data_IF_381191331818
#
_entry.id   IF_381191331818
#
_cell.length_a   1.000
_cell.length_b   1.000
_cell.length_c   1.000
_cell.angle_alpha   90.00
_cell.angle_beta   90.00
_cell.angle_gamma   90.00
#
_symmetry.space_group_name_H-M   'P 1'
#
loop_
_entity.id
_entity.type
_entity.pdbx_description
1 polymer ?
#
# COMPACT_ATOMS: atom_id res chain seq x y z
N UNK A 1 -19.59 1.12 24.75
CA UNK A 1 -19.81 -0.36 24.85
C UNK A 1 -19.25 -0.73 23.90
N UNK A 2 -19.46 -0.85 22.29
CA UNK A 2 -19.27 -1.28 21.12
C UNK A 2 -17.55 -0.38 20.83
N UNK A 3 -17.58 0.98 20.91
CA UNK A 3 -16.80 1.57 20.55
C UNK A 3 -15.21 1.07 21.74
N UNK A 4 -15.74 0.80 22.55
CA UNK A 4 -14.48 0.54 23.33
C UNK A 4 -13.87 -1.11 23.61
N UNK A 5 -14.40 -1.85 23.01
CA UNK A 5 -14.38 -3.60 23.05
C UNK A 5 -13.43 -3.34 20.96
N UNK A 6 -13.59 -2.31 20.41
CA UNK A 6 -13.24 -2.64 18.97
C UNK A 6 -12.14 -1.73 19.17
N UNK A 7 -11.58 -0.35 20.46
CA UNK A 7 -10.68 0.22 20.52
C UNK A 7 -9.01 -0.78 21.28
N UNK A 8 -10.25 -2.06 22.38
CA UNK A 8 -8.82 -3.23 23.13
C UNK A 8 -8.51 -4.10 21.83
N UNK A 9 -9.80 -4.64 20.86
CA UNK A 9 -8.93 -5.21 19.44
C UNK A 9 -7.90 -4.77 18.84
N UNK A 10 -8.22 -3.02 18.98
CA UNK A 10 -7.59 -2.61 17.48
C UNK A 10 -5.70 -3.05 18.97
N UNK A 11 -6.19 -2.29 19.69
CA UNK A 11 -4.98 -2.15 20.85
C UNK A 11 -3.56 -3.96 20.89
N UNK A 12 -4.93 -4.79 20.75
CA UNK A 12 -4.10 -5.91 21.03
C UNK A 12 -3.46 -6.91 19.74
N UNK A 13 -4.26 -6.19 18.52
CA UNK A 13 -4.33 -6.51 17.37
C UNK A 13 -2.53 -5.90 17.17
N UNK A 14 -2.53 -4.47 17.60
CA UNK A 14 -0.55 -3.78 17.17
C UNK A 14 -0.30 -3.95 18.31
N UNK A 15 -0.46 -4.54 19.09
CA UNK A 15 0.39 -5.17 20.22
C UNK A 15 1.16 -6.38 19.90
N UNK A 16 0.54 -7.24 19.51
CA UNK A 16 1.10 -8.29 18.47
C UNK A 16 1.41 -8.28 17.41
N UNK A 17 1.46 -7.84 17.05
CA UNK A 17 2.05 -7.33 15.28
C UNK A 17 3.34 -6.78 15.30
N UNK A 18 4.36 -8.05 15.00
CA UNK A 18 6.09 -8.00 15.49
C UNK A 18 6.53 -7.03 14.55
N UNK A 19 5.80 -6.02 13.57
CA UNK A 19 5.79 -4.70 13.01
C UNK A 19 6.23 -3.43 13.80
N UNK A 20 5.24 -3.30 14.63
CA UNK A 20 5.25 -2.98 15.60
C UNK A 20 6.36 -2.25 16.55
N UNK A 21 6.64 -3.58 16.89
CA UNK A 21 7.90 -3.75 18.22
C UNK A 21 9.09 -3.39 17.63
N UNK A 22 9.41 -4.09 15.85
CA UNK A 22 10.35 -3.61 15.56
C UNK A 22 10.42 -2.11 15.20
N UNK A 23 9.40 -1.24 14.10
CA UNK A 23 9.16 0.32 14.61
C UNK A 23 10.19 1.23 15.39
N UNK A 24 9.99 0.88 16.79
CA UNK A 24 10.76 1.66 17.29
C UNK A 24 11.59 1.80 17.09
N UNK A 25 12.52 0.88 16.96
CA UNK A 25 14.22 0.77 16.24
C UNK A 25 14.44 1.46 15.66
N UNK A 26 13.77 1.40 14.73
CA UNK A 26 13.77 2.45 13.31
C UNK A 26 14.39 3.89 13.62
N UNK A 27 15.55 3.86 12.97
CA UNK A 27 16.28 5.09 13.04
C UNK A 27 15.07 6.88 12.66
N UNK A 28 15.34 7.58 13.14
CA UNK A 28 14.24 8.95 12.80
C UNK A 28 14.36 8.88 11.50
N UNK A 29 15.89 9.64 10.75
CA UNK A 29 15.84 9.59 9.40
C UNK A 29 14.90 8.69 8.07
N UNK A 30 14.88 7.51 8.56
CA UNK A 30 14.05 6.48 7.78
C UNK A 30 12.52 6.80 8.02
N UNK A 31 12.38 7.23 9.28
CA UNK A 31 10.66 7.53 9.47
C UNK A 31 10.43 8.80 8.57
N UNK A 32 11.21 9.61 8.62
CA UNK A 32 11.37 10.64 8.22
C UNK A 32 10.88 10.82 6.46
N UNK A 33 11.86 10.34 5.68
CA UNK A 33 11.91 9.47 4.28
C UNK A 33 10.58 8.74 4.04
N UNK A 34 10.15 7.98 4.77
CA UNK A 34 9.07 7.19 4.41
C UNK A 34 7.77 7.93 4.58
N UNK A 35 7.50 9.15 5.78
CA UNK A 35 6.23 9.75 5.36
C UNK A 35 6.83 10.72 4.15
N UNK A 36 7.55 11.37 3.50
CA UNK A 36 7.81 11.90 2.27
C UNK A 36 7.27 11.32 1.12
N UNK A 37 8.14 9.88 1.37
CA UNK A 37 7.69 8.70 0.11
C UNK A 37 5.95 9.00 0.33
N UNK A 38 5.36 8.36 1.36
CA UNK A 38 3.82 7.98 1.57
C UNK A 38 2.89 9.47 1.27
N UNK A 39 3.62 10.87 1.69
CA UNK A 39 2.86 12.11 1.44
C UNK A 39 2.71 12.47 -0.35
N UNK A 40 3.97 12.00 -1.10
CA UNK A 40 3.99 12.26 -2.41
C UNK A 40 3.48 11.08 -3.13
N UNK A 41 3.66 9.79 -2.83
CA UNK A 41 2.68 8.71 -3.33
C UNK A 41 0.93 9.24 -3.36
N UNK A 42 0.64 9.45 -1.85
CA UNK A 42 -0.58 10.28 -1.83
C UNK A 42 -1.21 10.84 -2.73
N UNK A 43 0.03 12.27 -3.06
CA UNK A 43 -0.62 13.43 -3.59
C UNK A 43 -0.71 12.79 -5.27
N UNK A 44 0.11 11.92 -5.81
CA UNK A 44 0.09 11.69 -6.91
C UNK A 44 -0.91 10.34 -7.27
N UNK A 45 -1.32 9.81 -6.39
CA UNK A 45 -2.58 8.66 -6.38
C UNK A 45 -3.64 9.51 -6.63
N UNK A 46 -3.97 10.70 -5.80
CA UNK A 46 -5.19 11.67 -5.72
C UNK A 46 -5.47 12.62 -7.42
N UNK A 47 -4.38 12.63 -7.77
CA UNK A 47 -4.03 13.31 -9.18
C UNK A 47 -5.60 12.79 -10.33
N UNK A 48 -5.59 11.87 -10.34
CA UNK A 48 -7.17 11.29 -11.05
C UNK A 48 -8.60 11.90 -10.40
N UNK A 49 -8.52 12.06 -9.23
CA UNK A 49 -9.46 12.64 -8.52
C UNK A 49 -9.99 14.28 -8.99
N UNK A 50 -8.31 14.59 -8.62
CA UNK A 50 -8.07 16.25 -8.43
C UNK A 50 -8.77 16.78 -10.04
N UNK A 51 -8.46 15.87 -11.35
CA UNK A 51 -8.68 15.92 -13.05
C UNK A 51 -10.12 15.59 -13.27
N UNK A 52 -10.35 14.43 -12.43
CA UNK A 52 -12.03 13.96 -13.25
C UNK A 52 -13.08 15.55 -11.99
N UNK A 53 -12.83 15.63 -10.91
CA UNK A 53 -13.49 16.35 -10.04
C UNK A 53 -13.30 17.99 -10.78
N UNK A 54 -12.02 18.50 -11.22
CA UNK A 54 -11.75 19.61 -12.42
C UNK A 54 -12.79 19.54 -14.14
N UNK A 55 -12.80 17.97 -14.16
CA UNK A 55 -13.54 18.33 -15.81
C UNK A 55 -15.47 18.40 -15.26
N UNK A 56 -15.54 17.30 -14.25
CA UNK A 56 -16.84 17.67 -13.72
C UNK A 56 -17.14 19.03 -13.60
N UNK A 57 -16.57 20.00 -12.91
CA UNK A 57 -16.87 21.25 -12.25
C UNK A 57 -16.89 22.07 -14.16
N UNK A 58 -16.11 21.79 -14.72
CA UNK A 58 -15.96 22.45 -16.18
C UNK A 58 -17.46 22.32 -17.19
N UNK A 59 -17.86 21.05 -16.63
CA UNK A 59 -19.30 20.67 -17.56
C UNK A 59 -20.44 21.26 -16.93
N UNK A 60 -20.26 21.44 -15.83
CA UNK A 60 -21.52 22.07 -14.71
C UNK A 60 -21.22 22.97 -13.86
N UNK A 61 -21.24 24.19 -13.65
CA UNK A 61 -20.88 25.18 -13.34
C UNK A 61 -21.46 25.24 -11.91
N UNK A 62 -22.67 24.39 -11.76
CA UNK A 62 -23.38 24.70 -10.47
C UNK A 62 -23.18 24.03 -9.26
N UNK A 63 -21.66 23.03 -9.79
CA UNK A 63 -21.52 21.58 -8.73
C UNK A 63 -20.00 22.53 -7.55
N UNK A 64 -20.00 22.49 -6.21
CA UNK A 64 -19.48 22.69 -5.74
C UNK A 64 -18.38 21.21 -6.15
N UNK A 65 -16.68 21.84 -5.95
CA UNK A 65 -15.97 20.77 -6.50
C UNK A 65 -15.40 19.76 -5.39
N UNK A 66 -15.47 19.86 -3.86
CA UNK A 66 -16.17 19.26 -2.69
C UNK A 66 -17.13 18.58 -2.34
N UNK A 67 -17.97 18.31 -2.90
CA UNK A 67 -19.46 17.53 -3.34
C UNK A 67 -19.03 17.01 -4.04
N UNK A 68 -18.40 17.11 -5.21
CA UNK A 68 -18.29 16.12 -6.34
C UNK A 68 -17.05 15.18 -5.93
N UNK A 69 -15.78 15.75 -5.28
CA UNK A 69 -14.95 14.81 -4.47
C UNK A 69 -15.71 13.62 -3.87
N UNK A 70 -16.58 14.24 -2.70
CA UNK A 70 -17.30 13.41 -1.99
C UNK A 70 -17.99 12.48 -2.72
N UNK A 71 -18.89 12.54 -3.61
CA UNK A 71 -19.52 11.91 -4.65
C UNK A 71 -18.69 10.77 -5.40
N UNK A 72 -17.70 11.52 -5.23
CA UNK A 72 -16.80 10.04 -6.41
C UNK A 72 -16.23 9.04 -5.66
N UNK A 73 -15.39 9.78 -4.29
CA UNK A 73 -15.04 9.03 -3.20
C UNK A 73 -16.28 7.95 -2.94
N UNK A 74 -17.09 8.12 -2.68
CA UNK A 74 -18.22 7.67 -2.07
C UNK A 74 -18.83 6.19 -2.86
N UNK A 75 -18.33 6.37 -4.07
CA UNK A 75 -18.60 5.36 -5.31
C UNK A 75 -18.24 3.94 -4.57
N UNK A 76 -16.62 3.64 -4.07
CA UNK A 76 -16.04 2.64 -3.52
C UNK A 76 -14.77 2.77 -4.45
N UNK A 77 -14.64 3.76 -4.84
CA UNK A 77 -13.06 3.97 -5.08
C UNK A 77 -12.30 3.81 -4.52
N UNK A 78 -12.67 4.68 -2.99
CA UNK A 78 -11.55 4.76 -2.00
C UNK A 78 -10.72 2.86 -1.91
N UNK A 79 -11.79 1.77 -2.32
CA UNK A 79 -11.21 0.69 -2.03
C UNK A 79 -10.08 0.24 -3.49
N UNK A 80 -10.82 0.77 -4.42
CA UNK A 80 -9.60 0.62 -5.52
C UNK A 80 -8.14 1.43 -5.29
N UNK A 81 -8.04 2.33 -3.86
CA UNK A 81 -7.05 3.29 -3.84
C UNK A 81 -6.33 2.43 -2.97
N UNK A 82 -7.19 1.66 -2.02
CA UNK A 82 -6.37 0.64 -1.06
C UNK A 82 -5.50 -0.08 -1.74
N UNK A 83 -6.51 -1.36 -2.79
CA UNK A 83 -5.58 -2.10 -3.44
C UNK A 83 -4.49 -1.87 -4.10
N UNK A 84 -4.75 -0.35 -4.95
CA UNK A 84 -3.40 -0.07 -5.70
C UNK A 84 -1.97 0.76 -4.79
N UNK A 85 -2.50 0.62 -3.84
CA UNK A 85 -1.30 1.25 -2.91
C UNK A 85 -0.80 0.28 -2.11
N UNK A 86 -1.50 -1.18 -1.67
CA UNK A 86 -0.77 -2.21 -1.09
C UNK A 86 -0.39 -2.65 -1.77
N UNK A 87 -0.46 -3.06 -2.86
CA UNK A 87 0.12 -3.78 -3.88
C UNK A 87 1.65 -4.00 -3.91
N UNK A 88 2.04 -2.52 -4.07
CA UNK A 88 3.58 -2.25 -4.21
C UNK A 88 4.19 -2.74 -2.83
N UNK A 89 3.18 -2.66 -1.25
CA UNK A 89 3.92 -2.54 -0.34
C UNK A 89 4.17 -4.34 -0.27
N UNK A 90 2.83 -5.40 -0.62
CA UNK A 90 3.29 -6.47 -0.37
C UNK A 90 4.63 -6.82 -1.47
N UNK A 91 4.87 -6.52 -2.55
CA UNK A 91 6.22 -6.54 -3.60
C UNK A 91 7.50 -6.38 -2.58
N UNK A 92 7.33 -5.13 -1.38
CA UNK A 92 8.22 -4.44 -0.36
C UNK A 92 8.79 -5.74 0.50
N UNK A 93 7.28 -6.56 1.06
CA UNK A 93 7.08 -7.40 2.05
C UNK A 93 7.89 -8.52 1.67
N UNK A 94 7.73 -9.43 0.65
CA UNK A 94 7.79 -10.24 -0.26
C UNK A 94 9.59 -10.31 -0.62
N UNK A 95 10.38 -8.97 -1.17
CA UNK A 95 11.44 -8.55 -1.72
C UNK A 95 12.62 -9.46 -0.53
N UNK A 96 13.05 -9.98 -0.62
CA UNK A 96 14.19 -10.81 -0.07
C UNK A 96 14.87 -9.88 -0.42
N UNK A 97 15.60 -9.37 0.69
CA UNK A 97 17.28 -8.28 0.79
C UNK A 97 18.21 -9.69 0.92
N UNK A 98 19.52 -9.63 0.45
CA UNK A 98 20.46 -10.12 1.03
C UNK A 98 21.36 -9.60 2.15
N UNK A 99 21.74 -10.31 3.34
CA UNK A 99 22.39 -9.68 4.20
C UNK A 99 21.57 -8.52 5.43
N UNK A 100 20.23 -8.79 5.12
CA UNK A 100 19.67 -7.85 6.14
C UNK A 100 18.52 -8.63 6.67
N UNK A 101 17.83 -8.27 8.37
CA UNK A 101 16.95 -9.19 8.72
C UNK A 101 16.00 -9.31 8.08
N UNK A 102 15.42 -10.00 7.48
CA UNK A 102 14.17 -10.56 7.29
C UNK A 102 12.51 -10.22 7.85
N UNK A 103 11.48 -9.34 7.08
CA UNK A 103 11.07 -8.80 7.33
C UNK A 103 10.24 -9.55 7.90
N UNK A 104 9.81 -8.74 9.46
CA UNK A 104 9.51 -9.60 10.91
C UNK A 104 8.14 -10.34 10.36
N UNK A 105 8.06 -11.99 10.85
CA UNK A 105 7.13 -12.54 10.02
C UNK A 105 6.40 -12.37 8.70
N UNK A 106 7.10 -12.78 7.65
CA UNK A 106 6.38 -12.47 6.15
C UNK A 106 5.13 -13.02 6.19
N UNK A 107 5.07 -14.60 6.30
CA UNK A 107 3.73 -14.78 6.40
C UNK A 107 2.19 -14.29 6.80
N UNK A 108 2.52 -13.45 7.87
CA UNK A 108 1.51 -13.11 8.87
C UNK A 108 1.35 -11.85 7.58
N UNK A 109 2.48 -11.35 7.23
CA UNK A 109 2.41 -9.75 6.66
C UNK A 109 1.80 -10.02 5.27
N UNK A 110 1.99 -11.41 4.85
CA UNK A 110 1.25 -11.25 3.48
C UNK A 110 -0.09 -11.69 3.28
N UNK A 111 -0.55 -12.38 4.46
CA UNK A 111 -1.64 -12.41 4.54
C UNK A 111 -2.59 -11.78 5.09
N UNK A 112 -1.63 -10.86 5.82
CA UNK A 112 -2.74 -9.87 6.21
C UNK A 112 -3.36 -8.59 5.26
N UNK A 113 -1.96 -7.96 4.74
CA UNK A 113 -2.11 -7.51 3.64
C UNK A 113 -2.83 -7.52 2.15
N UNK A 114 -2.45 -8.88 1.85
CA UNK A 114 -3.28 -9.87 0.84
C UNK A 114 -4.33 -9.68 1.50
N UNK A 115 -5.42 -10.12 2.27
CA UNK A 115 -6.17 -10.34 3.31
C UNK A 115 -7.37 -8.96 2.87
N UNK A 116 -6.46 -7.63 3.31
CA UNK A 116 -7.07 -6.45 2.63
C UNK A 116 -7.36 -6.07 1.30
N UNK A 117 -6.33 -6.42 0.55
CA UNK A 117 -6.56 -6.39 -0.72
C UNK A 117 -7.49 -6.75 -1.32
N UNK A 118 -7.49 -8.57 -0.95
CA UNK A 118 -8.19 -9.24 -1.60
C UNK A 118 -10.15 -8.79 -1.45
N UNK A 119 -10.27 -8.27 0.15
CA UNK A 119 -12.09 -7.98 0.77
C UNK A 119 -11.94 -6.72 0.18
N UNK A 120 -10.96 -6.13 -0.38
CA UNK A 120 -11.23 -4.81 -1.17
C UNK A 120 -11.73 -5.02 -2.28
N UNK A 121 -11.26 -5.49 -3.14
CA UNK A 121 -11.23 -6.31 -4.14
C UNK A 121 -12.64 -6.94 -4.62
N UNK A 122 -12.95 -7.57 -4.12
CA UNK A 122 -14.68 -8.30 -3.76
C UNK A 122 -15.44 -6.87 -3.30
N UNK A 123 -15.38 -6.59 -2.34
CA UNK A 123 -16.24 -5.32 -1.70
C UNK A 123 -16.43 -4.35 -3.01
N UNK A 124 -15.14 -3.86 -3.43
CA UNK A 124 -15.38 -3.21 -4.93
C UNK A 124 -16.36 -3.46 -6.35
N UNK A 125 -16.06 -5.06 -6.60
CA UNK A 125 -16.22 -5.72 -7.55
C UNK A 125 -17.84 -5.98 -7.13
N UNK A 126 -18.30 -6.47 -6.15
CA UNK A 126 -20.01 -6.41 -5.81
C UNK A 126 -20.51 -5.15 -6.11
N UNK A 127 -19.99 -3.97 -5.44
CA UNK A 127 -20.48 -2.97 -5.80
C UNK A 127 -20.85 -2.10 -7.32
N UNK A 128 -19.82 -2.64 -7.73
CA UNK A 128 -19.87 -2.13 -9.19
C UNK A 128 -20.90 -3.05 -10.67
N UNK A 129 -21.66 -4.24 -9.49
CA UNK A 129 -22.41 -5.04 -10.19
C UNK A 129 -23.71 -4.69 -9.38
N UNK A 130 -23.62 -3.58 -8.86
CA UNK A 130 -25.19 -2.73 -7.79
C UNK A 130 -25.65 -3.93 -7.05
N UNK A 131 -24.75 -4.90 -6.62
CA UNK A 131 -25.04 -5.45 -5.57
C UNK A 131 -25.78 -4.72 -4.01
N UNK A 132 -27.12 -5.31 -3.47
CA UNK A 132 -27.78 -4.79 -2.58
C UNK A 132 -26.76 -4.54 -1.17
N UNK A 133 -25.81 -3.70 -1.25
CA UNK A 133 -25.87 -3.45 0.11
C UNK A 133 -25.80 -2.23 0.89
N UNK A 134 -25.92 -2.00 2.09
CA UNK A 134 -26.33 -0.81 2.51
C UNK A 134 -25.09 0.20 2.80
N UNK A 135 -25.21 1.50 1.47
CA UNK A 135 -24.38 2.51 0.97
C UNK A 135 -23.56 2.91 2.29
N UNK A 136 -24.30 3.07 3.60
CA UNK A 136 -23.84 4.10 4.66
C UNK A 136 -22.98 3.19 5.09
N UNK A 137 -22.75 1.91 5.32
CA UNK A 137 -22.17 0.54 5.53
C UNK A 137 -21.25 0.81 5.04
N UNK A 138 -20.80 0.26 3.33
CA UNK A 138 -19.78 0.50 2.71
C UNK A 138 -18.95 1.47 3.01
N UNK A 139 -19.52 2.87 2.97
CA UNK A 139 -18.76 4.07 3.16
C UNK A 139 -18.24 4.54 4.29
N UNK A 140 -18.69 3.82 5.92
CA UNK A 140 -17.84 3.81 6.88
C UNK A 140 -16.99 2.49 7.39
N UNK A 141 -17.27 1.85 5.81
CA UNK A 141 -15.81 0.67 6.40
C UNK A 141 -15.11 1.28 5.36
N UNK A 142 -14.85 1.99 4.35
CA UNK A 142 -13.70 2.19 3.31
C UNK A 142 -13.25 3.92 4.23
N UNK A 143 -13.75 4.25 4.74
CA UNK A 143 -13.25 5.46 5.52
C UNK A 143 -12.55 4.99 7.09
N UNK A 144 -12.45 3.61 7.21
CA UNK A 144 -11.88 2.83 8.29
C UNK A 144 -10.58 2.29 7.81
N UNK A 145 -10.98 1.74 6.68
CA UNK A 145 -9.51 0.69 6.19
C UNK A 145 -8.88 1.31 5.69
N UNK A 146 -9.11 2.88 5.24
CA UNK A 146 -8.51 3.18 4.13
C UNK A 146 -7.27 4.05 5.30
N UNK A 147 -7.74 4.80 6.23
CA UNK A 147 -6.30 4.99 6.88
C UNK A 147 -5.50 4.12 7.50
N UNK A 148 -5.85 2.95 8.00
CA UNK A 148 -5.65 2.06 8.96
C UNK A 148 -4.28 1.40 7.51
N UNK A 149 -4.70 1.27 5.98
CA UNK A 149 -3.72 0.82 5.37
C UNK A 149 -2.65 1.79 4.91
N UNK A 150 -3.18 2.94 5.03
CA UNK A 150 -1.82 4.38 5.45
C UNK A 150 -1.00 3.79 5.83
N UNK A 151 -1.44 3.55 7.90
CA UNK A 151 -0.78 3.41 8.52
C UNK A 151 0.45 2.13 8.55
N UNK A 152 -0.46 0.87 7.73
CA UNK A 152 0.47 -0.21 7.76
C UNK A 152 1.23 0.09 6.34
N UNK A 153 1.17 0.68 5.35
CA UNK A 153 2.14 1.64 4.22
C UNK A 153 3.43 2.10 4.95
N UNK A 154 2.73 2.97 5.82
CA UNK A 154 4.26 4.06 6.46
C UNK A 154 4.92 2.90 7.46
N UNK A 155 4.68 1.91 7.89
CA UNK A 155 5.29 1.28 8.82
C UNK A 155 6.27 0.57 7.80
N UNK A 156 6.03 0.17 6.61
CA UNK A 156 6.55 -1.03 5.90
C UNK A 156 7.50 -0.03 5.44
N UNK A 157 7.47 1.10 4.95
CA UNK A 157 8.19 2.28 3.93
C UNK A 157 8.86 2.77 5.14
N UNK A 158 8.74 2.87 6.22
CA UNK A 158 10.30 3.02 7.69
C UNK A 158 10.63 1.76 7.65
N UNK A 159 10.40 0.71 7.26
CA UNK A 159 11.55 -0.74 7.28
C UNK A 159 12.11 -0.76 5.89
N UNK A 160 11.51 -0.56 5.00
CA UNK A 160 12.19 -0.46 3.31
C UNK A 160 13.62 0.39 3.77
N UNK A 161 13.00 1.85 4.44
CA UNK A 161 14.11 2.66 4.19
C UNK A 161 15.29 2.80 5.70
N UNK A 162 14.83 1.56 6.47
CA UNK A 162 16.04 1.70 7.32
C UNK A 162 17.14 0.61 7.28
N UNK A 163 16.58 -0.21 6.24
CA UNK A 163 17.72 -0.94 5.56
C UNK A 163 18.16 -1.12 4.17
N UNK A 164 18.28 0.31 3.71
CA UNK A 164 18.54 0.17 1.77
C UNK A 164 19.82 -0.81 1.37
N UNK A 165 19.12 -1.08 0.22
CA UNK A 165 20.03 -2.21 -0.18
C UNK A 165 21.19 -1.00 -1.02
N UNK A 166 22.35 -1.58 -0.55
CA UNK A 166 23.42 -0.86 -0.46
C UNK A 166 23.38 -1.21 -2.51
N UNK A 167 23.87 -0.15 -2.91
CA UNK A 167 23.73 0.25 -4.58
C UNK A 167 24.92 -0.21 -5.35
N UNK A 168 25.93 0.08 -4.79
CA UNK A 168 27.12 -0.96 -5.23
C UNK A 168 26.89 -2.49 -5.61
N UNK A 169 26.54 -3.19 -4.61
CA UNK A 169 25.94 -5.07 -4.32
C UNK A 169 24.94 -4.62 -5.32
N UNK A 170 24.03 -4.00 -4.97
CA UNK A 170 22.95 -4.20 -6.39
C UNK A 170 23.61 -3.84 -8.07
N UNK A 171 24.49 -2.94 -7.95
CA UNK A 171 24.90 -3.08 -9.16
C UNK A 171 26.19 -4.14 -9.73
N UNK A 172 26.99 -4.70 -8.58
CA UNK A 172 27.66 -5.62 -8.80
C UNK A 172 26.75 -6.97 -9.30
N UNK A 173 25.31 -7.50 -8.32
CA UNK A 173 25.00 -8.35 -8.86
C UNK A 173 24.34 -8.31 -10.43
N UNK A 174 23.34 -7.22 -10.44
CA UNK A 174 23.28 -7.40 -11.93
C UNK A 174 24.07 -7.31 -12.81
N UNK A 175 26.01 -6.95 -13.06
CA UNK A 175 26.64 -7.23 -13.64
C UNK A 175 27.44 -8.81 -13.18
N UNK A 176 26.92 -9.68 -12.28
CA UNK A 176 27.56 -11.39 -12.34
C UNK A 176 26.44 -11.73 -13.20
N UNK A 177 25.33 -11.24 -12.96
CA UNK A 177 24.09 -12.14 -13.47
C UNK A 177 24.12 -11.94 -14.81
N UNK A 178 24.31 -10.86 -15.63
CA UNK A 178 24.50 -10.43 -17.06
C UNK A 178 25.55 -11.18 -17.35
N UNK A 179 26.52 -11.24 -17.11
CA UNK A 179 28.09 -11.77 -17.73
C UNK A 179 27.83 -13.27 -17.84
N UNK A 180 26.88 -14.01 -16.58
CA UNK A 180 26.45 -15.42 -16.59
C UNK A 180 25.42 -15.75 -18.16
N UNK A 181 24.38 -14.88 -17.87
CA UNK A 181 23.84 -15.10 -19.00
C UNK A 181 23.91 -15.05 -20.12
N UNK A 182 24.90 -13.98 -20.63
CA UNK A 182 26.29 -13.51 -21.74
C UNK A 182 26.71 -15.11 -21.89
N UNK A 183 27.65 -15.49 -20.94
CA UNK A 183 28.21 -16.19 -21.07
C UNK A 183 27.23 -17.99 -21.52
N UNK A 184 26.45 -17.90 -20.68
CA UNK A 184 25.37 -19.03 -21.21
C UNK A 184 24.38 -18.78 -23.09
N UNK A 185 24.64 -17.76 -23.50
CA UNK A 185 24.02 -17.81 -24.60
C UNK A 185 25.43 -17.83 -25.79
N UNK A 186 26.22 -17.47 -25.05
CA UNK A 186 27.54 -17.64 -26.36
C UNK A 186 27.94 -19.45 -26.19
N UNK A 187 27.71 -20.14 -25.10
CA UNK A 187 27.63 -21.53 -25.10
C UNK A 187 26.31 -21.91 -26.13
N UNK A 188 25.29 -21.69 -25.94
CA UNK A 188 24.44 -22.55 -27.16
C UNK A 188 24.33 -22.11 -28.51
N UNK A 189 25.29 -20.83 -29.02
CA UNK A 189 25.24 -20.39 -30.20
C UNK A 189 26.88 -21.43 -30.58
N UNK A 190 27.28 -21.87 -30.06
CA UNK A 190 28.74 -22.61 -30.40
C UNK A 190 28.85 -24.10 -30.58
N UNK A 191 27.19 -24.70 -30.45
CA UNK A 191 26.45 -26.10 -30.33
C UNK A 191 25.65 -25.87 -31.55
#
# INVERSE_FOLDING_TARGET
MFKDKVIFIYKALLSHMPYIRNYKNCSTPAKTAAFWELLITLIISFLPIFIGCFIAYLQNNSIHIINNMYNNLSNGELFLYITSLLAPVIYMILKERKNIKRFPDLILSVFLYGGIVLASAIVFALKRINFAFDAVSVNRVQYLIFPFSLLLMYVVLTYNNEFPANPAEVMQAQEDKFTADVRKHRRKNND
#
